data_IF_859003258853
#
_entry.id   IF_859003258853
#
_cell.length_a   1.000
_cell.length_b   1.000
_cell.length_c   1.000
_cell.angle_alpha   90.00
_cell.angle_beta   90.00
_cell.angle_gamma   90.00
#
_symmetry.space_group_name_H-M   'P 1'
#
loop_
_entity.id
_entity.type
_entity.pdbx_description
1 polymer ?
#
# COMPACT_ATOMS: atom_id res chain seq x y z
N UNK A 1 -6.68 20.56 17.73
CA UNK A 1 -5.62 20.01 17.20
C UNK A 1 -5.93 19.17 15.43
N UNK A 2 -4.95 19.89 14.65
CA UNK A 2 -4.90 19.14 13.20
C UNK A 2 -4.71 18.37 12.81
N UNK A 3 -5.28 17.39 12.02
CA UNK A 3 -4.53 16.56 11.91
C UNK A 3 -4.02 16.37 10.12
N UNK A 4 -3.75 17.36 9.64
CA UNK A 4 -3.82 17.64 8.17
C UNK A 4 -1.96 17.09 7.66
N UNK A 5 -1.07 17.16 8.72
CA UNK A 5 0.09 15.94 8.50
C UNK A 5 -0.48 14.43 8.59
N UNK A 6 -0.31 13.86 8.64
CA UNK A 6 -1.34 12.87 8.64
C UNK A 6 -2.19 12.44 7.82
N UNK A 7 -2.94 13.40 7.02
CA UNK A 7 -3.20 13.24 5.73
C UNK A 7 -2.04 12.96 4.56
N UNK A 8 -1.29 14.75 4.60
CA UNK A 8 -0.56 14.57 3.77
C UNK A 8 0.46 13.13 3.64
N UNK A 9 1.01 12.56 4.91
CA UNK A 9 1.53 11.02 4.80
C UNK A 9 0.88 10.28 4.39
N UNK A 10 -0.09 9.98 4.42
CA UNK A 10 -1.44 9.33 3.68
C UNK A 10 -1.01 9.37 2.03
N UNK A 11 -1.23 10.84 1.74
CA UNK A 11 -1.60 11.29 0.23
C UNK A 11 0.57 10.86 -0.50
N UNK A 12 1.37 11.11 0.19
CA UNK A 12 2.34 10.93 -0.20
C UNK A 12 2.77 8.89 -0.31
N UNK A 13 2.04 8.60 0.69
CA UNK A 13 2.10 7.05 0.69
C UNK A 13 1.54 6.80 -0.48
N UNK A 14 0.61 7.11 -1.17
CA UNK A 14 -0.28 6.83 -2.19
C UNK A 14 0.44 7.26 -3.19
N UNK A 15 0.68 7.85 -3.56
CA UNK A 15 1.49 8.45 -4.54
C UNK A 15 3.09 7.34 -4.70
N UNK A 16 3.28 7.15 -3.69
CA UNK A 16 4.68 6.34 -3.83
C UNK A 16 4.19 4.86 -4.00
N UNK A 17 2.97 4.23 -3.94
CA UNK A 17 2.96 3.14 -3.86
C UNK A 17 3.02 2.62 -5.60
N UNK A 18 2.84 3.09 -6.36
CA UNK A 18 2.88 2.46 -8.03
C UNK A 18 4.28 2.32 -8.60
N UNK A 19 5.16 3.18 -7.32
CA UNK A 19 6.71 3.17 -7.84
C UNK A 19 7.14 1.82 -8.22
N UNK A 20 7.11 0.86 -6.56
CA UNK A 20 7.43 -0.28 -6.62
C UNK A 20 8.41 0.06 -5.57
N UNK A 21 8.95 0.70 -5.47
CA UNK A 21 9.78 1.23 -3.62
C UNK A 21 9.13 0.34 -2.44
N UNK A 22 8.84 -0.40 -2.57
CA UNK A 22 8.49 -0.94 -1.08
C UNK A 22 9.28 -0.72 -0.14
N UNK A 23 10.58 -0.60 -0.30
CA UNK A 23 11.84 0.04 1.15
C UNK A 23 10.79 1.43 1.65
N UNK A 24 10.33 2.32 0.72
CA UNK A 24 10.25 3.79 0.69
C UNK A 24 8.60 3.68 1.53
N UNK A 25 8.14 2.45 0.71
CA UNK A 25 6.24 2.64 0.90
C UNK A 25 6.64 2.04 2.61
N UNK A 26 7.23 1.58 3.21
CA UNK A 26 7.81 0.59 4.49
C UNK A 26 7.82 1.37 5.22
N UNK A 27 9.26 2.48 5.13
CA UNK A 27 9.37 3.83 6.02
C UNK A 27 8.29 4.54 5.99
N UNK A 28 7.56 5.41 5.06
CA UNK A 28 6.28 5.93 4.76
C UNK A 28 5.35 5.46 6.08
N UNK A 29 4.78 4.20 6.14
CA UNK A 29 4.34 3.61 6.81
C UNK A 29 3.91 3.44 8.36
N UNK A 30 5.30 3.08 8.29
CA UNK A 30 6.20 3.34 10.21
C UNK A 30 5.83 4.25 10.42
N UNK A 31 6.51 5.84 9.55
CA UNK A 31 6.38 7.26 10.45
C UNK A 31 4.84 7.42 10.38
N UNK A 32 3.90 7.01 9.15
CA UNK A 32 2.15 7.57 9.80
C UNK A 32 2.03 6.50 10.92
N UNK A 33 2.16 5.51 11.17
CA UNK A 33 2.08 4.47 12.40
C UNK A 33 2.14 5.51 13.95
N UNK A 34 3.67 6.06 13.69
CA UNK A 34 4.21 6.35 15.00
C UNK A 34 3.67 7.78 15.16
N UNK A 35 3.16 8.82 14.15
CA UNK A 35 2.61 9.78 14.34
C UNK A 35 0.99 9.70 14.79
N UNK A 36 0.10 8.42 14.37
CA UNK A 36 -1.06 8.44 14.70
C UNK A 36 -1.17 7.65 16.13
N UNK A 37 0.18 7.00 16.72
CA UNK A 37 0.35 6.69 18.12
C UNK A 37 0.43 7.73 18.88
N UNK A 38 1.25 8.87 18.66
CA UNK A 38 1.56 10.10 19.26
C UNK A 38 0.29 11.10 19.48
N UNK A 39 -1.11 11.08 18.63
CA UNK A 39 -2.04 11.69 19.32
C UNK A 39 -2.94 11.11 19.94
N UNK A 40 -2.59 9.72 20.63
CA UNK A 40 -2.88 9.50 22.37
C UNK A 40 -2.16 10.56 23.39
N UNK A 41 -0.95 10.78 23.00
CA UNK A 41 -0.22 11.78 24.09
C UNK A 41 -0.77 13.50 23.91
N UNK A 42 -1.40 13.83 23.26
CA UNK A 42 -1.87 15.01 22.86
C UNK A 42 -3.05 15.62 24.08
N UNK A 43 -2.72 16.63 24.97
CA UNK A 43 -3.78 17.03 25.53
C UNK A 43 -5.25 17.35 24.96
N UNK A 44 -5.16 18.24 23.53
CA UNK A 44 -6.30 19.00 22.99
C UNK A 44 -6.67 17.47 21.84
N UNK A 45 -7.88 17.13 22.22
CA UNK A 45 -8.37 15.89 21.47
C UNK A 45 -8.91 16.34 19.98
N UNK A 46 -8.37 16.07 18.69
CA UNK A 46 -8.99 16.42 17.62
C UNK A 46 -10.71 15.42 17.72
N UNK A 47 -11.29 16.16 16.62
CA UNK A 47 -12.79 16.43 16.79
C UNK A 47 -13.34 14.98 16.06
N UNK A 48 -14.26 14.80 16.32
CA UNK A 48 -14.49 12.99 15.95
C UNK A 48 -15.30 13.21 14.46
N UNK A 49 -15.06 14.44 13.74
CA UNK A 49 -15.53 14.65 12.30
C UNK A 49 -13.76 14.67 11.48
N UNK A 50 -13.09 15.09 12.30
CA UNK A 50 -11.71 14.93 12.01
C UNK A 50 -11.28 13.44 11.97
N UNK A 51 -11.19 12.83 12.72
CA UNK A 51 -10.93 11.39 13.19
C UNK A 51 -11.92 10.19 12.36
N UNK A 52 -12.81 10.57 12.09
CA UNK A 52 -13.43 10.27 10.83
C UNK A 52 -12.90 10.12 9.49
N UNK A 53 -12.80 11.48 8.96
CA UNK A 53 -12.27 12.03 8.07
C UNK A 53 -10.75 11.25 7.62
N UNK A 54 -9.78 11.19 8.61
CA UNK A 54 -8.60 10.42 9.18
C UNK A 54 -8.71 9.07 8.50
N UNK A 55 -9.76 8.47 9.26
CA UNK A 55 -10.04 6.43 9.15
C UNK A 55 -10.36 6.62 7.92
N UNK A 56 -11.41 7.53 7.10
CA UNK A 56 -11.80 7.24 5.99
C UNK A 56 -10.45 7.22 5.30
N UNK A 57 -9.41 8.02 5.17
CA UNK A 57 -8.40 8.28 4.37
C UNK A 57 -7.50 6.95 3.85
N UNK A 58 -7.52 6.38 5.66
CA UNK A 58 -6.78 5.11 5.75
C UNK A 58 -7.19 4.11 4.99
N UNK A 59 -8.81 4.08 5.18
CA UNK A 59 -9.38 2.80 4.45
C UNK A 59 -9.42 3.04 2.87
N UNK A 60 -9.27 3.97 2.09
CA UNK A 60 -8.69 4.24 0.86
C UNK A 60 -7.79 3.63 0.53
N UNK A 61 -6.45 4.38 0.79
CA UNK A 61 -4.88 3.91 0.91
C UNK A 61 -5.28 2.56 0.96
N UNK A 62 -5.46 1.78 2.11
CA UNK A 62 -5.46 -0.01 1.94
C UNK A 62 -6.77 -0.43 0.98
N UNK A 63 -7.14 0.11 0.60
CA UNK A 63 -8.48 -0.67 -0.20
C UNK A 63 -7.09 -0.14 -1.63
N UNK A 64 -6.72 0.76 -1.91
CA UNK A 64 -5.79 0.70 -3.34
C UNK A 64 -4.09 -0.22 -2.94
N UNK A 65 -3.61 -0.46 -1.86
CA UNK A 65 -2.83 -1.44 -1.71
C UNK A 65 -2.99 -2.79 -2.16
N UNK A 66 -4.30 -2.84 -1.21
CA UNK A 66 -4.86 -4.40 -1.54
C UNK A 66 -5.20 -4.63 -3.23
N UNK A 67 -5.58 -3.51 -3.90
CA UNK A 67 -5.61 -3.77 -5.27
C UNK A 67 -4.64 -4.01 -6.17
N UNK A 68 -3.24 -3.51 -5.60
CA UNK A 68 -2.06 -3.68 -6.45
C UNK A 68 -0.95 -4.68 -5.89
N UNK A 69 -1.76 -5.24 -4.24
CA UNK A 69 -1.13 -6.59 -4.28
C UNK A 69 -1.86 -7.96 -5.48
N UNK A 70 -3.24 -7.74 -5.39
CA UNK A 70 -4.02 -8.64 -5.89
C UNK A 70 -3.20 -8.69 -7.62
N UNK A 71 -3.22 -7.70 -8.05
CA UNK A 71 -2.52 -7.09 -9.57
C UNK A 71 -1.53 -7.62 -9.36
N UNK A 72 -0.16 -7.56 -8.52
CA UNK A 72 0.68 -8.41 -8.61
C UNK A 72 1.06 -9.69 -8.55
N UNK A 73 0.11 -10.13 -7.55
CA UNK A 73 -0.46 -11.81 -7.74
C UNK A 73 -0.78 -12.56 -9.01
N UNK A 74 -1.56 -11.58 -9.55
CA UNK A 74 -2.28 -12.08 -11.07
C UNK A 74 -1.00 -12.20 -11.98
N UNK A 75 -0.21 -11.37 -12.03
CA UNK A 75 1.31 -11.26 -13.06
C UNK A 75 2.44 -12.56 -12.64
N UNK A 76 2.34 -12.79 -11.34
CA UNK A 76 3.41 -13.87 -10.69
C UNK A 76 2.81 -14.95 -11.21
N UNK A 77 1.01 -15.28 -11.57
CA UNK A 77 1.06 -16.67 -11.77
C UNK A 77 0.57 -16.38 -13.37
N UNK A 78 0.07 -15.40 -14.13
CA UNK A 78 0.21 -15.48 -15.27
C UNK A 78 2.09 -15.54 -16.08
N UNK A 79 3.15 -15.30 -15.33
CA UNK A 79 4.26 -15.47 -15.96
C UNK A 79 4.93 -16.82 -15.73
N UNK A 80 4.56 -17.72 -14.47
CA UNK A 80 5.15 -19.07 -14.09
C UNK A 80 3.93 -19.88 -15.13
N UNK A 81 2.77 -19.86 -15.83
CA UNK A 81 2.30 -20.24 -16.77
C UNK A 81 2.52 -19.61 -17.90
N UNK A 82 3.21 -18.43 -18.20
CA UNK A 82 4.30 -18.29 -19.62
C UNK A 82 5.27 -19.23 -18.81
N UNK A 83 6.36 -19.40 -18.67
CA UNK A 83 7.51 -20.15 -18.34
C UNK A 83 7.13 -21.67 -18.78
N UNK A 84 5.96 -22.64 -17.78
CA UNK A 84 5.08 -23.76 -18.30
C UNK A 84 5.40 -24.00 -19.46
N UNK A 85 4.38 -23.36 -19.92
CA UNK A 85 4.83 -22.99 -21.81
C UNK A 85 5.45 -23.14 -22.42
N UNK A 86 6.78 -22.70 -22.02
CA UNK A 86 7.94 -22.59 -22.96
C UNK A 86 8.56 -23.84 -22.94
N UNK A 87 8.61 -23.92 -21.29
CA UNK A 87 9.54 -25.05 -20.91
C UNK A 87 8.70 -26.73 -21.94
N UNK A 88 7.45 -26.18 -21.90
CA UNK A 88 6.83 -27.47 -22.45
C UNK A 88 7.24 -27.77 -23.96
N UNK A 89 7.01 -26.35 -24.96
CA UNK A 89 7.21 -26.52 -26.02
C UNK A 89 8.79 -26.98 -26.41
N UNK A 90 10.11 -26.10 -26.05
CA UNK A 90 11.43 -26.87 -25.71
C UNK A 90 11.70 -28.41 -25.70
N UNK A 91 10.80 -29.02 -24.90
CA UNK A 91 10.70 -30.19 -24.72
C UNK A 91 10.10 -31.23 -25.54
N UNK A 92 9.30 -30.34 -26.48
CA UNK A 92 8.22 -31.02 -27.44
C UNK A 92 9.22 -30.55 -28.89
N UNK A 93 10.11 -29.71 -28.88
CA UNK A 93 10.97 -29.78 -30.20
C UNK A 93 12.28 -30.61 -30.15
N UNK A 94 12.50 -31.18 -28.49
CA UNK A 94 13.94 -32.01 -28.82
C UNK A 94 13.59 -33.65 -28.54
N UNK A 95 12.26 -33.65 -29.30
CA UNK A 95 11.54 -35.19 -29.24
C UNK A 95 11.83 -35.51 -31.17
#
# INVERSE_FOLDING_TARGET
>A
MNLRPLHDTLDTLEAALPSGDHEASQRLMTDHLQAVAALSLVVERPTDAAIQALRDHQQRVLSRMVQLRDEAAAQLQHSGRSLRAAHAYLQAEAL
#
